data_IF_937574636914
#
_entry.id   IF_937574636914
#
_cell.length_a   1.000
_cell.length_b   1.000
_cell.length_c   1.000
_cell.angle_alpha   90.00
_cell.angle_beta   90.00
_cell.angle_gamma   90.00
#
_symmetry.space_group_name_H-M   'P 1'
#
loop_
_entity.id
_entity.type
_entity.pdbx_description
1 polymer ?
#
# COMPACT_ATOMS: atom_id res chain seq x y z
N UNK A 1 1.45 -29.37 13.87
CA UNK A 1 2.56 -29.37 14.45
C UNK A 1 3.31 -28.14 13.92
N UNK A 2 3.16 -27.24 13.94
CA UNK A 2 4.03 -25.66 13.55
C UNK A 2 5.51 -26.00 13.30
N UNK A 3 5.77 -25.79 12.20
CA UNK A 3 7.59 -25.56 11.52
C UNK A 3 8.09 -24.30 12.29
N UNK A 4 7.85 -23.33 13.03
CA UNK A 4 7.84 -22.22 13.80
C UNK A 4 9.06 -22.48 14.27
N UNK A 5 9.88 -23.44 15.00
CA UNK A 5 10.53 -23.11 15.86
C UNK A 5 11.84 -23.12 16.03
N UNK A 6 12.81 -22.21 14.92
CA UNK A 6 14.43 -22.02 14.59
C UNK A 6 13.71 -20.48 13.65
N UNK A 7 12.83 -19.96 13.38
CA UNK A 7 13.20 -19.02 12.55
C UNK A 7 13.22 -18.00 13.19
N UNK A 8 14.76 -17.38 12.79
CA UNK A 8 15.24 -16.02 13.79
C UNK A 8 14.59 -14.55 13.34
N UNK A 9 14.83 -13.98 13.78
CA UNK A 9 13.88 -12.56 13.09
C UNK A 9 14.63 -12.37 12.28
N UNK A 10 15.85 -11.89 11.55
CA UNK A 10 17.01 -11.77 10.35
C UNK A 10 16.30 -12.43 9.49
N UNK A 11 15.90 -13.55 9.43
CA UNK A 11 14.91 -14.52 8.19
C UNK A 11 13.69 -14.23 8.18
N UNK A 12 12.72 -13.72 8.99
CA UNK A 12 11.54 -13.13 9.00
C UNK A 12 11.59 -12.11 8.17
N UNK A 13 12.61 -10.67 8.65
CA UNK A 13 13.11 -9.52 7.73
C UNK A 13 13.48 -9.81 6.25
N UNK A 14 14.58 -10.90 6.15
CA UNK A 14 14.91 -11.11 4.93
C UNK A 14 13.51 -11.77 3.93
N UNK A 15 12.38 -12.58 4.39
CA UNK A 15 11.65 -13.62 4.13
C UNK A 15 10.58 -12.45 3.43
N UNK A 16 10.11 -11.40 4.32
CA UNK A 16 9.50 -10.48 4.20
C UNK A 16 9.35 -8.85 3.65
N UNK A 17 10.35 -8.82 3.83
CA UNK A 17 10.78 -7.09 3.60
C UNK A 17 10.68 -6.84 2.08
N UNK A 18 10.62 -6.95 1.48
CA UNK A 18 10.34 -6.82 -0.05
C UNK A 18 8.73 -6.87 0.05
N UNK A 19 7.98 -7.95 0.73
CA UNK A 19 6.11 -7.57 0.28
C UNK A 19 5.97 -6.48 1.09
N UNK A 20 6.68 -6.26 2.56
CA UNK A 20 5.99 -5.23 3.27
C UNK A 20 6.35 -3.87 2.94
N UNK A 21 7.48 -3.26 2.00
CA UNK A 21 7.85 -2.52 1.20
C UNK A 21 7.05 -2.09 0.28
N UNK A 22 6.73 -2.91 -0.55
CA UNK A 22 5.37 -3.11 -1.53
C UNK A 22 4.04 -2.66 -0.64
N UNK A 23 3.28 -3.24 0.03
CA UNK A 23 2.11 -3.20 0.71
C UNK A 23 2.16 -1.42 0.91
N UNK A 24 3.51 -1.04 1.81
CA UNK A 24 3.61 0.17 2.13
C UNK A 24 3.68 1.57 0.85
N UNK A 25 3.93 0.75 0.14
CA UNK A 25 4.64 2.26 -1.35
C UNK A 25 3.19 2.22 -2.17
N UNK A 26 2.58 0.74 -1.92
CA UNK A 26 1.32 1.26 -2.68
C UNK A 26 0.18 2.13 -1.97
N UNK A 27 0.35 1.57 -0.60
CA UNK A 27 -0.83 2.62 0.22
C UNK A 27 -0.26 4.14 0.16
N UNK A 28 1.02 4.42 0.36
CA UNK A 28 1.73 5.75 0.76
C UNK A 28 1.87 6.61 -0.88
N UNK A 29 2.39 6.03 -2.02
CA UNK A 29 2.98 6.36 -3.22
C UNK A 29 4.33 7.04 -3.15
N UNK A 30 4.90 6.74 -2.07
CA UNK A 30 6.06 7.54 -1.52
C UNK A 30 7.07 6.73 -1.38
N UNK A 31 8.18 6.34 -2.15
CA UNK A 31 9.24 5.66 -1.89
C UNK A 31 9.99 6.00 -0.43
N UNK A 32 10.47 7.20 -0.60
CA UNK A 32 10.64 7.03 0.91
C UNK A 32 10.32 6.67 1.87
N UNK A 33 9.12 7.36 2.12
CA UNK A 33 7.85 7.24 3.49
C UNK A 33 7.95 5.57 3.54
N UNK A 34 7.57 5.04 2.33
CA UNK A 34 7.65 3.77 2.28
C UNK A 34 8.72 3.04 2.76
N UNK A 35 9.85 3.28 2.91
CA UNK A 35 11.03 2.58 3.32
C UNK A 35 11.33 2.99 4.73
N UNK A 36 10.72 4.21 5.22
CA UNK A 36 10.80 4.69 7.03
C UNK A 36 9.48 3.71 7.26
N UNK A 37 8.62 3.77 6.68
CA UNK A 37 7.75 2.78 8.05
C UNK A 37 7.96 0.94 7.64
N UNK A 38 8.31 0.72 6.51
CA UNK A 38 8.63 -0.46 6.89
C UNK A 38 9.67 -0.84 7.56
N UNK A 39 10.70 -0.04 8.16
CA UNK A 39 11.96 -0.18 9.30
C UNK A 39 11.41 0.02 10.28
N UNK A 40 10.28 1.06 10.22
CA UNK A 40 9.46 1.24 11.80
C UNK A 40 8.42 0.12 11.92
N UNK A 41 7.78 -0.70 11.18
CA UNK A 41 6.91 -1.43 11.44
C UNK A 41 7.85 -2.95 11.60
N UNK A 42 9.34 -3.28 11.16
CA UNK A 42 10.04 -4.35 11.32
C UNK A 42 10.35 -3.94 13.05
N UNK A 43 10.53 -2.70 13.50
CA UNK A 43 10.97 -2.60 14.91
C UNK A 43 10.28 -2.95 15.91
N UNK A 44 8.78 -2.37 15.53
CA UNK A 44 7.60 -2.59 16.47
C UNK A 44 7.44 -4.22 16.24
N UNK A 45 7.63 -4.98 14.87
CA UNK A 45 7.00 -6.42 15.40
C UNK A 45 8.36 -6.98 15.85
N UNK A 46 9.81 -7.19 15.77
CA UNK A 46 10.63 -7.44 16.53
C UNK A 46 10.24 -7.23 18.08
N UNK A 47 9.98 -6.65 18.53
CA UNK A 47 9.24 -5.62 19.86
C UNK A 47 8.32 -6.54 20.60
N UNK A 48 7.27 -6.98 19.12
CA UNK A 48 6.34 -7.81 19.84
C UNK A 48 5.98 -8.94 19.91
N UNK A 49 7.30 -9.25 19.06
CA UNK A 49 7.24 -10.93 18.62
C UNK A 49 6.90 -12.10 19.77
N UNK A 50 7.38 -11.29 21.15
CA UNK A 50 7.29 -12.46 21.81
C UNK A 50 5.36 -12.27 21.91
N UNK A 51 4.86 -11.75 21.49
CA UNK A 51 3.60 -11.56 22.03
C UNK A 51 2.59 -12.13 20.88
N UNK A 52 3.28 -12.75 19.33
CA UNK A 52 2.50 -13.55 18.41
C UNK A 52 2.52 -14.91 19.08
N UNK A 53 1.14 -15.17 19.12
CA UNK A 53 0.79 -16.06 19.65
C UNK A 53 0.46 -17.26 18.13
N UNK A 54 0.70 -17.35 16.72
CA UNK A 54 -0.02 -17.96 15.84
C UNK A 54 -1.42 -18.29 16.09
N UNK A 55 -1.90 -17.10 16.33
CA UNK A 55 -3.36 -17.43 16.10
C UNK A 55 -3.80 -16.96 14.81
N UNK A 56 -2.52 -16.38 13.78
CA UNK A 56 -2.80 -15.86 12.65
C UNK A 56 -1.97 -16.68 11.51
N UNK A 57 -1.20 -16.02 10.30
CA UNK A 57 -0.69 -16.60 9.47
C UNK A 57 0.41 -15.14 10.27
N UNK A 58 1.79 -15.23 10.08
CA UNK A 58 2.52 -14.04 10.14
C UNK A 58 2.69 -13.15 10.10
N UNK A 59 2.70 -13.50 8.70
CA UNK A 59 2.20 -12.48 7.07
C UNK A 59 0.83 -11.63 7.87
N UNK A 60 -0.44 -11.75 8.31
CA UNK A 60 -1.50 -11.44 8.21
C UNK A 60 -1.26 -10.57 9.95
N UNK A 61 -0.29 -11.02 10.69
CA UNK A 61 -0.02 -10.07 11.90
C UNK A 61 0.87 -9.26 11.61
N UNK A 62 1.65 -9.04 10.80
CA UNK A 62 2.70 -8.12 10.37
C UNK A 62 2.14 -6.70 9.37
N UNK A 63 1.35 -7.48 8.03
CA UNK A 63 0.44 -6.49 7.70
C UNK A 63 -0.70 -5.36 8.50
N UNK A 64 -1.60 -6.22 9.15
CA UNK A 64 -2.19 -5.73 10.83
C UNK A 64 -1.31 -4.14 11.16
N UNK A 65 0.20 -4.74 11.65
CA UNK A 65 0.98 -3.64 11.89
C UNK A 65 1.04 -2.56 11.35
N UNK A 66 1.61 -2.98 9.87
CA UNK A 66 1.86 -2.18 8.69
C UNK A 66 0.99 -0.72 8.46
N UNK A 67 -0.77 -1.44 8.75
CA UNK A 67 -1.50 -0.64 8.25
C UNK A 67 -1.82 0.30 9.29
N UNK A 68 -2.05 -0.02 10.12
CA UNK A 68 -2.23 0.06 11.62
C UNK A 68 -1.08 1.57 11.92
N UNK A 69 0.22 1.12 11.55
CA UNK A 69 1.21 2.27 11.39
C UNK A 69 0.99 3.09 10.86
N UNK A 70 0.89 3.11 9.29
CA UNK A 70 0.53 3.78 8.32
C UNK A 70 -0.86 4.78 8.67
N UNK A 71 -1.60 4.31 9.10
CA UNK A 71 -2.93 4.80 9.65
C UNK A 71 -2.49 5.99 10.66
N UNK A 72 -1.86 5.58 11.70
CA UNK A 72 -1.77 6.87 12.43
C UNK A 72 -1.05 7.79 11.72
N UNK A 73 0.43 7.58 11.08
CA UNK A 73 1.35 8.49 10.15
C UNK A 73 0.55 8.87 9.50
N UNK A 74 -1.04 8.62 8.85
CA UNK A 74 -1.98 9.50 8.02
C UNK A 74 -2.18 10.75 8.82
N UNK A 75 -2.90 10.22 10.29
CA UNK A 75 -3.63 11.23 11.53
C UNK A 75 -2.53 11.75 11.89
N UNK A 76 -1.26 11.71 12.25
CA UNK A 76 -0.45 12.54 12.40
C UNK A 76 -0.35 13.48 11.95
N UNK A 77 -0.26 13.18 10.26
CA UNK A 77 -0.04 14.46 9.56
C UNK A 77 -0.95 15.08 9.21
N UNK A 78 -2.30 14.60 9.39
CA UNK A 78 -3.63 15.63 9.19
C UNK A 78 -3.47 16.72 10.58
N UNK A 79 -3.22 16.36 11.61
CA UNK A 79 -3.07 17.16 12.91
C UNK A 79 -1.98 18.02 12.41
N UNK A 80 -0.99 17.96 11.91
CA UNK A 80 0.59 18.37 11.98
C UNK A 80 -0.21 19.89 10.97
N UNK A 81 -0.47 19.09 9.62
CA UNK A 81 -1.54 20.23 8.64
C UNK A 81 -2.56 21.43 9.24
N UNK A 82 -3.40 20.75 10.18
CA UNK A 82 -4.50 21.51 10.90
C UNK A 82 -3.95 22.77 11.31
N UNK A 83 -3.05 22.58 11.87
CA UNK A 83 -1.87 23.56 13.10
C UNK A 83 -1.02 24.34 12.32
N UNK A 84 -1.09 24.09 10.49
CA UNK A 84 0.10 25.06 9.49
C UNK A 84 1.41 24.40 10.25
N UNK A 85 1.64 23.49 10.71
CA UNK A 85 3.06 22.84 11.16
C UNK A 85 3.67 22.06 10.23
N UNK A 86 2.70 21.39 9.36
CA UNK A 86 3.05 20.80 7.51
C UNK A 86 3.82 21.75 6.62
N UNK A 87 4.61 21.15 6.40
CA UNK A 87 5.27 21.66 5.26
C UNK A 87 4.30 20.45 4.03
N UNK A 88 3.54 21.16 3.57
CA UNK A 88 3.17 20.57 2.00
C UNK A 88 4.33 20.28 0.73
N UNK A 89 5.34 19.78 1.10
CA UNK A 89 6.19 19.61 -0.31
C UNK A 89 5.22 19.06 -1.17
N UNK A 90 5.22 19.85 -2.26
CA UNK A 90 4.66 18.99 -3.38
C UNK A 90 5.21 17.87 -3.80
N UNK A 91 5.30 17.03 -4.05
CA UNK A 91 5.60 15.30 -4.75
C UNK A 91 6.47 15.93 -5.37
N UNK A 92 7.69 16.08 -5.34
CA UNK A 92 8.68 16.39 -6.39
C UNK A 92 9.18 14.99 -6.69
N UNK A 93 8.98 13.98 -7.52
CA UNK A 93 9.32 12.88 -8.66
C UNK A 93 10.94 13.02 -7.96
N UNK A 94 11.58 12.51 -6.84
CA UNK A 94 12.37 12.31 -6.60
C UNK A 94 13.02 10.77 -7.59
N UNK A 95 13.90 11.30 -8.57
CA UNK A 95 14.40 10.34 -9.33
C UNK A 95 15.88 10.04 -8.72
N UNK A 96 15.50 9.02 -7.99
CA UNK A 96 17.07 8.02 -7.62
C UNK A 96 17.31 7.22 -8.58
N UNK A 97 18.14 7.30 -9.41
CA UNK A 97 18.40 5.89 -10.72
C UNK A 97 18.39 4.99 -10.31
N UNK A 98 18.84 4.54 -8.91
CA UNK A 98 18.81 3.37 -8.40
C UNK A 98 17.49 2.71 -8.07
N UNK A 99 16.34 3.44 -7.70
CA UNK A 99 15.31 3.22 -7.29
C UNK A 99 14.64 2.73 -8.32
N UNK A 100 14.99 3.58 -9.74
CA UNK A 100 13.81 3.16 -10.73
C UNK A 100 14.40 1.95 -11.37
N UNK A 101 15.44 1.78 -11.36
CA UNK A 101 15.80 0.31 -11.54
C UNK A 101 15.38 -1.06 -10.83
N UNK A 102 14.99 -0.59 -9.63
CA UNK A 102 13.98 -1.57 -8.93
C UNK A 102 12.59 -1.51 -9.15
N UNK A 103 12.24 0.13 -9.52
CA UNK A 103 10.91 0.08 -9.90
C UNK A 103 10.56 -0.53 -11.08
N UNK A 104 11.23 -0.19 -12.01
CA UNK A 104 11.12 -0.84 -13.25
C UNK A 104 11.10 -2.77 -13.18
N UNK A 105 11.54 -2.87 -12.05
CA UNK A 105 11.15 -4.51 -12.20
C UNK A 105 9.79 -4.81 -11.50
N UNK A 106 9.46 -3.73 -10.46
CA UNK A 106 7.83 -3.50 -9.89
C UNK A 106 6.68 -2.82 -11.18
N UNK A 107 7.28 -2.31 -11.84
CA UNK A 107 5.93 -2.01 -13.10
C UNK A 107 6.04 -2.70 -13.90
N UNK A 108 7.00 -3.72 -13.77
CA UNK A 108 6.78 -4.71 -15.30
C UNK A 108 5.48 -6.22 -14.32
N UNK A 109 4.63 -5.73 -12.94
CA UNK A 109 4.30 -6.47 -12.29
C UNK A 109 3.09 -5.96 -12.19
N UNK A 110 3.01 -4.62 -12.97
CA UNK A 110 1.73 -3.39 -12.89
C UNK A 110 1.74 -2.75 -13.94
N UNK A 111 1.18 -3.40 -15.22
CA UNK A 111 1.77 -2.82 -16.17
C UNK A 111 0.60 -1.65 -16.29
N UNK A 112 0.31 -0.77 -15.79
CA UNK A 112 -0.66 0.24 -16.19
C UNK A 112 -0.49 1.20 -14.87
N UNK A 113 0.38 2.40 -15.50
CA UNK A 113 0.42 3.91 -14.66
C UNK A 113 -0.69 4.08 -14.20
N UNK A 114 -1.98 4.59 -14.99
CA UNK A 114 -3.66 4.82 -15.05
C UNK A 114 -4.13 3.59 -13.88
N UNK A 115 -3.66 2.63 -13.20
CA UNK A 115 -4.37 1.75 -12.67
C UNK A 115 -3.70 1.99 -11.12
N UNK A 116 -2.14 2.42 -11.40
CA UNK A 116 -1.75 3.10 -10.24
C UNK A 116 -1.96 4.43 -9.40
N UNK A 117 -2.11 5.57 -10.73
CA UNK A 117 -3.06 6.47 -10.39
C UNK A 117 -4.04 6.46 -9.65
N UNK A 118 -5.39 5.87 -10.37
CA UNK A 118 -6.75 5.23 -9.98
C UNK A 118 -6.49 4.68 -8.43
N UNK A 119 -5.75 4.23 -8.22
CA UNK A 119 -5.45 2.97 -6.60
C UNK A 119 -5.07 4.70 -5.69
N UNK A 120 -4.47 5.09 -6.27
CA UNK A 120 -3.43 6.23 -5.28
C UNK A 120 -4.76 7.46 -4.63
N UNK A 121 -5.52 7.52 -5.80
CA UNK A 121 -6.46 8.46 -5.16
C UNK A 121 -7.94 8.12 -4.50
N UNK A 122 -8.08 6.58 -4.36
CA UNK A 122 -8.48 6.18 -3.59
C UNK A 122 -8.87 6.35 -1.78
N UNK A 123 -9.59 6.52 -1.58
CA UNK A 123 -9.95 6.74 0.14
C UNK A 123 -9.60 5.65 1.19
N UNK A 124 -8.63 5.95 2.16
CA UNK A 124 -8.13 5.27 3.07
C UNK A 124 -8.65 3.64 2.87
N UNK A 125 -9.59 3.74 3.45
CA UNK A 125 -10.30 2.78 3.63
C UNK A 125 -10.73 1.37 2.47
N UNK A 126 -11.22 2.03 1.53
CA UNK A 126 -10.83 1.52 0.32
C UNK A 126 -9.33 1.18 -0.60
N UNK A 127 -8.50 1.99 -0.77
CA UNK A 127 -7.15 1.91 -1.19
C UNK A 127 -6.69 0.15 -0.64
N UNK A 128 -6.92 0.65 1.11
CA UNK A 128 -6.46 -0.41 2.01
C UNK A 128 -6.96 -2.09 1.47
N UNK A 129 -8.08 -1.95 1.40
CA UNK A 129 -9.05 -3.22 0.79
C UNK A 129 -8.68 -3.35 -0.22
N UNK A 130 -8.50 -2.81 -0.92
CA UNK A 130 -8.02 -2.98 -2.83
C UNK A 130 -7.01 -3.47 -2.90
N UNK A 131 -5.52 -2.57 -1.94
CA UNK A 131 -4.25 -3.53 -2.16
C UNK A 131 -4.14 -4.50 -1.54
N UNK A 132 -4.61 -5.03 0.01
CA UNK A 132 -4.54 -5.97 -0.20
C UNK A 132 -5.63 -7.26 -0.31
N UNK A 133 -6.56 -7.30 -0.98
CA UNK A 133 -7.05 -8.08 -1.93
C UNK A 133 -6.78 -8.72 -3.34
N UNK A 134 -6.20 -7.45 -3.89
CA UNK A 134 -5.67 -7.78 -5.91
C UNK A 134 -4.03 -7.48 -5.74
N UNK A 135 -3.26 -7.18 -4.94
CA UNK A 135 -1.35 -6.99 -4.67
C UNK A 135 -1.38 -7.82 -3.69
N UNK A 136 -1.52 -8.05 -2.60
CA UNK A 136 -1.06 -9.29 -1.66
C UNK A 136 -1.59 -10.20 -1.77
N UNK A 137 -2.76 -10.55 -1.84
CA UNK A 137 -3.54 -11.60 -2.25
C UNK A 137 -4.30 -12.52 -1.31
N UNK A 138 -4.68 -11.53 -0.35
CA UNK A 138 -5.02 -11.63 1.16
C UNK A 138 -6.85 -12.10 0.83
N UNK A 139 -7.29 -13.32 1.44
CA UNK A 139 -8.44 -13.93 1.65
C UNK A 139 -9.38 -12.58 2.60
N UNK A 140 -10.71 -12.66 2.05
CA UNK A 140 -11.70 -11.47 3.19
C UNK A 140 -11.73 -11.73 4.42
N UNK A 141 -11.64 -13.41 4.98
CA UNK A 141 -11.41 -13.11 6.45
C UNK A 141 -10.33 -12.51 6.89
N UNK A 142 -8.95 -12.95 6.37
CA UNK A 142 -7.61 -12.00 6.81
C UNK A 142 -7.34 -10.94 6.47
N UNK A 143 -8.13 -9.89 5.45
CA UNK A 143 -8.04 -8.68 5.30
C UNK A 143 -8.99 -7.94 6.32
N UNK A 144 -10.12 -8.88 6.94
CA UNK A 144 -11.09 -8.58 7.90
C UNK A 144 -10.04 -8.64 9.39
N UNK A 145 -9.25 -9.86 9.58
CA UNK A 145 -8.41 -9.67 10.92
C UNK A 145 -7.30 -8.25 10.75
N UNK A 146 -6.89 -7.66 9.30
CA UNK A 146 -5.76 -7.18 9.01
C UNK A 146 -6.10 -5.75 9.56
N UNK A 147 -7.46 -5.32 8.96
CA UNK A 147 -8.00 -4.56 8.88
C UNK A 147 -9.55 -4.04 10.52
N UNK A 148 -9.36 -4.79 11.16
CA UNK A 148 -10.19 -5.23 12.19
C UNK A 148 -11.22 -4.90 12.07
N UNK A 149 -12.25 -4.88 10.92
CA UNK A 149 -13.58 -5.49 10.64
C UNK A 149 -14.14 -6.66 10.55
N UNK A 150 -15.75 -6.34 10.13
CA UNK A 150 -16.11 -7.83 9.80
C UNK A 150 -15.73 -8.34 8.03
N UNK A 151 -16.24 -9.46 7.80
CA UNK A 151 -15.93 -9.74 6.26
C UNK A 151 -16.89 -9.11 5.51
N UNK A 152 -18.33 -8.73 5.89
CA UNK A 152 -19.15 -8.18 5.39
C UNK A 152 -18.33 -6.79 4.76
N UNK A 153 -18.04 -5.80 5.93
CA UNK A 153 -17.32 -4.77 5.68
C UNK A 153 -16.12 -5.20 4.47
N UNK A 154 -15.94 -5.87 4.52
CA UNK A 154 -14.48 -5.71 3.48
C UNK A 154 -15.13 -6.07 2.13
N UNK A 155 -15.91 -7.19 1.88
CA UNK A 155 -17.02 -7.31 0.92
C UNK A 155 -17.55 -5.97 0.34
N UNK A 156 -17.90 -4.90 1.39
CA UNK A 156 -19.24 -3.85 0.81
C UNK A 156 -17.33 -2.67 0.57
N UNK A 157 -16.69 -2.81 1.04
CA UNK A 157 -15.16 -1.54 0.80
C UNK A 157 -14.95 -2.28 -1.14
N UNK A 158 -14.46 -3.53 -0.53
CA UNK A 158 -14.06 -3.66 -2.10
C UNK A 158 -15.23 -3.62 -3.08
N UNK A 159 -16.47 -3.91 -3.42
CA UNK A 159 -17.67 -3.40 -4.18
C UNK A 159 -17.41 -1.85 -4.13
N UNK A 160 -17.63 -1.24 -3.49
CA UNK A 160 -17.11 0.70 -3.71
C UNK A 160 -15.83 0.61 -4.23
N UNK A 161 -14.60 0.37 -3.80
CA UNK A 161 -13.34 0.58 -4.21
C UNK A 161 -13.49 0.12 -5.63
N UNK A 162 -14.06 -0.81 -6.54
CA UNK A 162 -14.26 -1.33 -7.84
C UNK A 162 -15.09 -0.12 -8.29
N UNK A 163 -16.26 0.36 -8.19
CA UNK A 163 -16.86 1.49 -8.64
C UNK A 163 -16.09 2.62 -8.71
N UNK A 164 -15.29 2.97 -7.84
CA UNK A 164 -14.41 4.06 -7.94
C UNK A 164 -13.45 4.17 -8.92
N UNK A 165 -12.83 3.12 -8.78
CA UNK A 165 -11.48 2.40 -9.65
C UNK A 165 -12.01 2.48 -11.44
N UNK A 166 -12.97 1.91 -11.39
CA UNK A 166 -13.99 2.00 -12.95
C UNK A 166 -14.27 3.25 -13.26
N UNK A 167 -14.86 4.23 -12.66
CA UNK A 167 -14.76 4.96 -12.68
C UNK A 167 -13.52 6.15 -13.31
N UNK A 168 -12.98 6.16 -12.17
CA UNK A 168 -11.67 6.65 -12.10
C UNK A 168 -10.36 6.32 -13.79
N UNK A 169 -10.45 5.26 -14.00
CA UNK A 169 -9.87 4.30 -15.27
C UNK A 169 -10.90 4.62 -16.18
N UNK A 170 -11.35 5.03 -16.73
CA UNK A 170 -12.62 5.79 -17.63
C UNK A 170 -12.79 6.73 -17.95
N UNK A 171 -12.29 7.74 -17.02
CA UNK A 171 -11.92 9.04 -16.81
C UNK A 171 -10.67 9.16 -16.98
N UNK A 172 -9.40 8.66 -16.61
CA UNK A 172 -8.08 8.70 -17.11
C UNK A 172 -8.30 7.97 -19.16
N UNK A 173 -8.87 6.86 -19.08
CA UNK A 173 -8.72 6.79 -20.63
C UNK A 173 -9.20 8.01 -21.62
N UNK A 174 -10.43 8.21 -21.19
CA UNK A 174 -10.95 9.85 -21.85
C UNK A 174 -10.34 10.94 -22.12
N UNK A 175 -9.05 11.40 -21.04
CA UNK A 175 -8.05 12.30 -21.11
C UNK A 175 -6.96 12.02 -22.19
N UNK A 176 -6.41 10.89 -21.77
CA UNK A 176 -5.26 10.13 -22.63
C UNK A 176 -5.76 9.72 -24.12
N UNK A 177 -6.91 9.83 -24.57
CA UNK A 177 -7.57 9.83 -26.03
C UNK A 177 -7.67 11.43 -26.55
N UNK A 178 -7.94 12.07 -25.60
CA UNK A 178 -7.66 13.70 -26.25
C UNK A 178 -6.86 14.05 -26.31
N UNK A 179 -5.73 14.03 -25.41
CA UNK A 179 -4.28 14.68 -25.37
C UNK A 179 -3.46 14.09 -26.79
N UNK A 180 -3.73 12.93 -27.21
CA UNK A 180 -3.46 11.87 -28.83
C UNK A 180 -3.81 12.81 -29.89
N UNK A 181 -5.25 13.52 -29.60
CA UNK A 181 -5.58 14.05 -30.91
C UNK A 181 -5.22 15.46 -31.87
N UNK A 182 -4.96 16.07 -30.03
CA UNK A 182 -3.95 17.31 -30.30
C UNK A 182 -2.66 17.85 -30.89
N UNK A 183 -2.04 16.21 -30.95
CA UNK A 183 -0.59 16.27 -31.39
C UNK A 183 -0.65 16.05 -33.02
N UNK A 184 -1.78 15.32 -33.40
CA UNK A 184 -1.92 15.51 -34.69
C UNK A 184 -2.69 16.56 -35.45
N UNK A 185 -2.87 17.14 -34.76
CA UNK A 185 -3.68 18.55 -35.72
C UNK A 185 -2.46 19.53 -35.75
N UNK A 186 -1.29 19.61 -35.52
CA UNK A 186 -0.59 20.69 -35.38
C UNK A 186 0.90 20.66 -36.17
N UNK A 187 0.40 19.43 -37.14
CA UNK A 187 1.44 19.56 -38.81
C UNK A 187 0.89 20.12 -39.81
#
# INVERSE_FOLDING_TARGET
MTENSNITFDQIVQKYDKRLFNLLFRLTGDYDLAQDLAQEVFLIAYKEYSKFRGESDFFTWLYRIAVNHHRRHLRKQKVMSFFGLGERTPEEEVSDPGALEQMEKIEKLSQDKMVRQAVSELPVEFKETVVLYYFEDQACDDIAKILDCSPGTVKSRLWRGRQILAQKLNGLKAANNQGGRNELSAN
#
